data_IF_940578223862
#
_entry.id   IF_940578223862
#
_cell.length_a   1.000
_cell.length_b   1.000
_cell.length_c   1.000
_cell.angle_alpha   90.00
_cell.angle_beta   90.00
_cell.angle_gamma   90.00
#
_symmetry.space_group_name_H-M   'P 1'
#
loop_
_entity.id
_entity.type
_entity.pdbx_description
1 polymer ?
#
# COMPACT_ATOMS: atom_id res chain seq x y z
N UNK A 1 -13.74 -10.91 -9.19
CA UNK A 1 -15.25 -11.07 -8.83
C UNK A 1 -14.84 -9.59 -8.26
N UNK A 2 -16.02 -8.44 -8.75
CA UNK A 2 -16.25 -7.14 -8.29
C UNK A 2 -17.76 -6.49 -7.60
N UNK A 3 -17.65 -6.30 -6.48
CA UNK A 3 -18.70 -6.04 -5.81
C UNK A 3 -19.32 -4.75 -5.33
N UNK A 4 -20.62 -3.94 -5.73
CA UNK A 4 -20.60 -2.76 -5.74
C UNK A 4 -20.56 -2.21 -3.73
N UNK A 5 -20.56 -1.13 -3.28
CA UNK A 5 -20.91 -0.58 -2.10
C UNK A 5 -21.05 0.83 -2.33
N UNK A 6 -22.16 0.83 -1.49
CA UNK A 6 -22.91 2.42 -1.17
C UNK A 6 -22.26 3.37 -0.28
N UNK A 7 -21.06 3.91 -0.24
CA UNK A 7 -20.68 5.14 0.53
C UNK A 7 -21.06 6.58 0.20
N UNK A 8 -21.65 7.20 2.17
CA UNK A 8 -22.13 8.63 1.64
C UNK A 8 -19.93 9.31 1.63
N UNK A 9 -20.74 10.26 0.63
CA UNK A 9 -18.59 10.69 0.53
C UNK A 9 -18.88 12.46 0.91
N UNK A 10 -18.15 13.13 1.32
CA UNK A 10 -17.96 14.96 0.97
C UNK A 10 -18.32 15.23 0.15
N UNK A 11 -19.69 16.00 -0.37
CA UNK A 11 -19.61 17.17 -2.14
C UNK A 11 -18.46 17.18 -2.24
N UNK A 12 -17.09 17.88 -1.47
CA UNK A 12 -16.36 18.64 -2.17
C UNK A 12 -15.09 17.28 -2.85
N UNK A 13 -15.40 15.74 -2.54
CA UNK A 13 -14.23 14.84 -3.24
C UNK A 13 -15.46 14.24 -4.05
N UNK A 14 -16.50 14.71 -4.19
CA UNK A 14 -17.58 13.95 -5.84
C UNK A 14 -17.21 15.46 -6.71
N UNK A 15 -17.20 16.43 -6.14
CA UNK A 15 -16.71 18.03 -7.13
C UNK A 15 -15.14 17.46 -7.71
N UNK A 16 -14.62 17.01 -7.20
CA UNK A 16 -12.82 17.05 -7.20
C UNK A 16 -12.74 16.23 -8.25
N UNK A 17 -13.46 14.78 -7.95
CA UNK A 17 -13.26 13.95 -8.44
C UNK A 17 -14.02 13.87 -10.59
N UNK A 18 -15.28 14.49 -10.19
CA UNK A 18 -15.86 15.01 -11.22
C UNK A 18 -15.13 15.95 -12.22
N UNK A 19 -14.10 17.03 -11.79
CA UNK A 19 -13.44 17.54 -12.07
C UNK A 19 -12.21 17.19 -12.67
N UNK A 20 -11.72 15.89 -11.97
CA UNK A 20 -10.37 15.06 -12.76
C UNK A 20 -11.00 14.46 -13.89
N UNK A 21 -12.33 14.02 -14.00
CA UNK A 21 -12.96 13.05 -14.50
C UNK A 21 -12.80 14.05 -15.97
N UNK A 22 -13.07 15.09 -15.89
CA UNK A 22 -13.30 15.99 -17.34
C UNK A 22 -11.98 15.75 -17.97
N UNK A 23 -10.72 15.75 -17.46
CA UNK A 23 -9.39 16.09 -18.29
C UNK A 23 -8.82 14.67 -18.55
N UNK A 24 -9.40 13.48 -18.22
CA UNK A 24 -9.16 12.20 -18.35
C UNK A 24 -10.46 11.45 -18.83
N UNK A 25 -11.49 11.85 -19.25
CA UNK A 25 -12.67 11.30 -20.42
C UNK A 25 -12.82 9.99 -19.28
N UNK A 26 -12.81 10.40 -18.18
CA UNK A 26 -13.38 9.19 -17.51
C UNK A 26 -14.41 9.53 -15.86
N UNK A 27 -15.67 8.68 -15.89
CA UNK A 27 -16.60 8.81 -15.36
C UNK A 27 -15.70 9.19 -13.52
N UNK A 28 -16.67 9.65 -13.08
CA UNK A 28 -15.88 10.41 -11.27
C UNK A 28 -16.11 8.77 -10.37
N UNK A 29 -16.97 7.73 -10.24
CA UNK A 29 -16.79 6.73 -9.94
C UNK A 29 -15.29 5.59 -10.44
N UNK A 30 -14.61 6.04 -11.63
CA UNK A 30 -13.35 5.39 -11.95
C UNK A 30 -12.14 6.08 -11.29
N UNK A 31 -12.37 7.62 -11.48
CA UNK A 31 -11.39 8.38 -10.53
C UNK A 31 -11.41 8.40 -9.02
N UNK A 32 -12.93 8.16 -8.14
CA UNK A 32 -12.64 7.68 -7.10
C UNK A 32 -12.40 5.97 -6.75
N UNK A 33 -12.53 5.39 -7.58
CA UNK A 33 -11.96 3.78 -7.63
C UNK A 33 -10.73 4.09 -7.57
N UNK A 34 -9.91 4.25 -8.70
CA UNK A 34 -8.35 4.85 -8.46
C UNK A 34 -7.78 5.19 -7.26
N UNK A 35 -8.39 6.83 -6.48
CA UNK A 35 -7.94 7.38 -5.38
C UNK A 35 -8.17 6.58 -4.74
N UNK A 36 -9.13 5.88 -4.06
CA UNK A 36 -9.40 4.45 -3.00
C UNK A 36 -8.24 3.18 -3.60
N UNK A 37 -7.77 2.93 -4.48
CA UNK A 37 -6.92 1.80 -4.82
C UNK A 37 -5.44 2.28 -4.35
N UNK A 38 -5.12 3.44 -4.41
CA UNK A 38 -3.94 4.30 -4.03
C UNK A 38 -3.36 4.32 -2.98
N UNK A 39 -4.66 4.81 -2.39
CA UNK A 39 -4.78 5.10 -1.18
C UNK A 39 -4.99 4.12 0.25
N UNK A 40 -5.40 2.36 -0.53
CA UNK A 40 -5.19 1.61 0.19
C UNK A 40 -4.17 0.83 0.12
N UNK A 41 -3.31 0.73 -0.80
CA UNK A 41 -2.07 0.45 -1.43
C UNK A 41 -1.34 1.44 -0.41
N UNK A 42 -1.07 2.32 -0.33
CA UNK A 42 -0.04 3.70 1.09
C UNK A 42 -0.36 3.27 2.14
N UNK A 43 -2.13 2.75 2.48
CA UNK A 43 -1.69 2.13 3.99
C UNK A 43 -1.43 0.76 4.54
N UNK A 44 -1.94 0.07 3.46
CA UNK A 44 -1.08 -1.00 3.56
C UNK A 44 0.70 -1.28 3.85
N UNK A 45 1.33 -0.35 2.98
CA UNK A 45 2.69 -0.30 2.79
C UNK A 45 2.89 0.42 3.98
N UNK A 46 2.38 1.74 4.75
CA UNK A 46 2.50 2.18 5.60
C UNK A 46 2.16 1.45 7.04
N UNK A 47 1.36 0.95 7.10
CA UNK A 47 1.03 -0.29 8.28
C UNK A 47 2.07 -1.30 8.00
N UNK A 48 2.90 -2.03 7.19
CA UNK A 48 3.69 -2.92 7.19
C UNK A 48 5.14 -2.50 7.70
N UNK A 49 5.42 -0.57 7.04
CA UNK A 49 6.35 -0.13 7.51
C UNK A 49 6.72 -0.25 9.08
N UNK A 50 5.34 0.20 9.89
CA UNK A 50 5.43 0.18 11.45
C UNK A 50 5.41 -1.11 11.94
N UNK A 51 4.95 -2.29 11.10
CA UNK A 51 4.59 -3.45 12.24
C UNK A 51 6.56 -4.03 11.99
N UNK A 52 7.30 -3.84 10.82
CA UNK A 52 8.63 -4.14 10.92
C UNK A 52 9.48 -3.05 11.51
N UNK A 53 9.23 -1.60 11.87
CA UNK A 53 10.12 -0.88 12.65
C UNK A 53 10.01 -1.18 14.46
N UNK A 54 8.26 -1.89 14.84
CA UNK A 54 8.27 -2.63 15.92
C UNK A 54 9.27 -3.47 16.28
N UNK A 55 9.80 -4.21 15.22
CA UNK A 55 10.02 -5.53 15.71
C UNK A 55 8.78 -6.80 15.77
N UNK A 56 7.55 -6.10 15.08
CA UNK A 56 6.57 -7.63 15.52
C UNK A 56 6.32 -8.37 14.42
N UNK A 57 7.36 -8.05 13.43
CA UNK A 57 6.80 -9.12 11.81
C UNK A 57 8.04 -8.86 10.73
N UNK A 58 8.14 -9.53 10.48
CA UNK A 58 9.64 -9.57 9.42
C UNK A 58 9.15 -8.87 8.26
N UNK A 59 10.11 -8.45 7.47
CA UNK A 59 9.77 -7.57 5.93
C UNK A 59 9.36 -8.71 5.12
N UNK A 60 9.77 -9.54 5.33
CA UNK A 60 9.05 -10.68 4.22
C UNK A 60 7.37 -11.24 4.33
N UNK A 61 7.14 -11.12 5.94
CA UNK A 61 5.87 -11.95 6.43
C UNK A 61 4.94 -10.37 6.28
N UNK A 62 5.11 -8.85 5.68
CA UNK A 62 4.91 -7.79 6.25
C UNK A 62 4.39 -7.64 4.32
N UNK A 63 5.58 -8.38 3.45
CA UNK A 63 5.02 -8.15 1.90
C UNK A 63 4.52 -8.92 1.97
N UNK A 64 4.47 -10.07 2.47
CA UNK A 64 3.25 -11.09 2.21
C UNK A 64 1.76 -11.02 2.78
N UNK A 65 1.41 -10.59 3.90
CA UNK A 65 0.33 -9.71 3.94
C UNK A 65 -0.05 -8.52 3.40
N UNK A 66 0.62 -7.54 3.08
CA UNK A 66 0.08 -6.54 1.93
C UNK A 66 0.27 -6.58 0.81
N UNK A 67 0.32 -7.71 0.18
CA UNK A 67 0.57 -7.99 -1.23
C UNK A 67 1.55 -7.20 -1.88
N UNK A 68 2.99 -6.23 -1.55
CA UNK A 68 3.96 -6.01 -1.86
C UNK A 68 4.75 -6.97 -1.67
N UNK A 69 5.84 -5.99 -3.02
CA UNK A 69 7.18 -6.86 -3.11
C UNK A 69 7.68 -6.35 -2.16
N UNK A 70 9.02 -7.21 -1.46
CA UNK A 70 10.15 -7.37 -0.53
C UNK A 70 10.82 -5.84 -0.93
N UNK A 71 11.32 -5.76 -2.53
CA UNK A 71 11.60 -4.69 -2.47
C UNK A 71 10.94 -3.41 -2.64
N UNK A 72 10.11 -3.41 -2.86
CA UNK A 72 8.93 -2.05 -2.77
C UNK A 72 8.76 -1.85 -1.39
N UNK A 73 9.06 -2.97 -0.59
CA UNK A 73 8.91 -2.68 0.88
C UNK A 73 10.14 -1.59 1.23
N UNK A 74 11.34 -2.33 0.92
CA UNK A 74 12.46 -1.68 0.80
C UNK A 74 12.87 -0.26 0.74
N UNK A 75 12.13 -0.26 -0.62
CA UNK A 75 12.22 0.93 -1.00
C UNK A 75 11.29 2.37 -0.29
N UNK A 76 9.87 2.02 0.09
CA UNK A 76 9.63 2.62 0.87
C UNK A 76 10.08 3.36 2.59
N UNK A 77 10.63 1.96 2.58
CA UNK A 77 11.37 2.35 4.37
C UNK A 77 12.82 3.42 3.91
N UNK A 78 13.70 3.21 2.52
CA UNK A 78 14.22 4.42 2.35
C UNK A 78 13.88 5.40 2.35
N UNK A 79 12.96 5.65 1.11
CA UNK A 79 12.17 6.65 0.94
C UNK A 79 11.37 7.45 1.83
N UNK A 80 11.05 6.86 2.93
CA UNK A 80 10.70 7.25 4.56
C UNK A 80 11.56 7.78 5.64
N UNK A 81 12.96 7.79 5.33
CA UNK A 81 14.02 7.70 6.51
C UNK A 81 14.33 6.72 7.47
N UNK A 82 13.40 5.62 6.98
CA UNK A 82 13.50 4.66 8.16
C UNK A 82 14.68 3.80 7.83
N UNK A 83 15.66 3.98 8.51
CA UNK A 83 16.65 3.03 8.41
C UNK A 83 16.50 1.51 8.71
N UNK A 84 16.28 1.02 7.28
CA UNK A 84 16.10 -0.58 7.05
C UNK A 84 17.78 -1.33 8.03
N UNK A 85 16.62 -2.07 9.13
CA UNK A 85 17.87 -3.21 9.53
C UNK A 85 17.74 -3.97 9.61
N UNK A 86 17.64 -4.15 8.08
CA UNK A 86 17.11 -5.55 7.57
C UNK A 86 18.36 -6.13 7.12
N UNK A 87 19.05 -6.99 7.96
CA UNK A 87 20.12 -8.12 8.20
C UNK A 87 20.18 -9.17 7.26
N UNK A 88 21.61 -9.70 7.25
CA UNK A 88 21.92 -10.72 6.65
C UNK A 88 21.07 -11.97 7.36
N UNK A 89 21.26 -11.72 8.48
CA UNK A 89 20.24 -12.61 9.40
C UNK A 89 18.83 -12.64 8.83
N UNK A 90 18.15 -11.63 8.73
CA UNK A 90 16.84 -12.05 8.40
C UNK A 90 16.99 -12.39 6.76
N UNK A 91 17.91 -12.09 5.32
CA UNK A 91 17.87 -12.87 4.34
C UNK A 91 18.30 -14.43 4.59
N UNK A 92 19.33 -15.00 5.84
CA UNK A 92 18.75 -16.34 6.04
C UNK A 92 17.83 -17.05 6.70
N UNK A 93 17.01 -16.46 7.00
CA UNK A 93 15.68 -17.01 8.13
C UNK A 93 14.46 -16.61 6.86
N UNK A 94 14.51 -16.24 5.45
CA UNK A 94 14.13 -15.72 4.32
C UNK A 94 14.41 -17.42 3.57
N UNK A 95 15.74 -17.90 3.56
CA UNK A 95 16.25 -18.16 2.57
C UNK A 95 15.58 -20.16 3.51
N UNK A 96 15.29 -19.84 4.35
CA UNK A 96 14.57 -21.62 5.32
C UNK A 96 12.88 -21.48 4.82
N UNK A 97 12.49 -20.59 4.60
CA UNK A 97 10.86 -20.42 4.35
C UNK A 97 10.76 -20.82 2.54
N UNK A 98 11.66 -20.95 2.00
CA UNK A 98 11.11 -21.48 0.67
C UNK A 98 11.83 -22.82 0.27
N UNK A 99 11.96 -23.56 1.24
CA UNK A 99 12.01 -25.29 1.42
C UNK A 99 10.82 -25.83 1.62
#
# INVERSE_FOLDING_TARGET
MTSAVGVRLPDDILKKAEYLGKFASENRSTIIKRAVTLELRALLEKKAAEGYAEGRISLSEDARKTEVTIWEMEKYLVDKEFKSNYSVEDLAKELRLLK
#
